data_IF_151006529953
#
_entry.id   IF_151006529953
#
_cell.length_a   1.000
_cell.length_b   1.000
_cell.length_c   1.000
_cell.angle_alpha   90.00
_cell.angle_beta   90.00
_cell.angle_gamma   90.00
#
_symmetry.space_group_name_H-M   'P 1'
#
loop_
_entity.id
_entity.type
_entity.pdbx_description
1 polymer ?
#
# COMPACT_ATOMS: atom_id res chain seq x y z
N UNK A 1 29.58 35.00 -41.71
CA UNK A 1 30.18 34.51 -40.66
C UNK A 1 28.45 33.78 -40.00
N UNK A 2 28.13 32.61 -39.70
CA UNK A 2 27.14 32.15 -39.86
C UNK A 2 26.62 31.68 -38.32
N UNK A 3 25.79 32.44 -37.88
CA UNK A 3 25.15 33.01 -36.28
C UNK A 3 24.63 31.48 -35.97
N UNK A 4 25.14 30.96 -34.78
CA UNK A 4 24.86 29.71 -33.84
C UNK A 4 23.97 29.93 -33.04
N UNK A 5 22.09 29.94 -33.12
CA UNK A 5 21.28 30.06 -32.01
C UNK A 5 21.28 29.19 -31.63
N UNK A 6 22.08 28.63 -29.95
CA UNK A 6 21.79 27.92 -29.20
C UNK A 6 20.17 27.73 -28.19
N UNK A 7 19.56 27.08 -28.68
CA UNK A 7 17.59 26.50 -28.58
C UNK A 7 18.13 25.85 -26.96
N UNK A 8 17.97 26.98 -25.86
CA UNK A 8 17.82 26.30 -24.49
C UNK A 8 16.07 26.31 -24.37
N UNK A 9 15.84 24.53 -23.63
CA UNK A 9 15.51 23.53 -23.86
C UNK A 9 14.85 23.63 -22.07
N UNK A 10 14.00 24.01 -21.79
CA UNK A 10 13.73 24.40 -20.40
C UNK A 10 13.25 23.18 -20.63
N UNK A 11 13.30 22.26 -19.46
CA UNK A 11 12.20 21.08 -19.47
C UNK A 11 11.86 21.23 -18.05
N UNK A 12 10.39 21.32 -17.69
CA UNK A 12 9.91 21.99 -16.66
C UNK A 12 9.24 20.23 -16.20
N UNK A 13 9.39 20.69 -14.64
CA UNK A 13 9.47 19.56 -13.93
C UNK A 13 8.09 20.01 -13.38
N UNK A 14 7.13 18.99 -13.78
CA UNK A 14 5.76 18.69 -13.48
C UNK A 14 5.82 17.95 -11.59
N UNK A 15 5.87 18.58 -10.83
CA UNK A 15 6.15 17.81 -9.35
C UNK A 15 4.11 17.54 -9.11
N UNK A 16 4.04 16.36 -9.06
CA UNK A 16 2.61 15.51 -8.68
C UNK A 16 2.64 15.84 -7.14
N UNK A 17 1.74 16.83 -6.66
CA UNK A 17 1.43 16.36 -5.35
C UNK A 17 0.26 15.47 -4.79
N UNK A 18 0.62 14.20 -5.18
CA UNK A 18 -1.07 13.28 -4.21
C UNK A 18 -0.95 13.42 -3.15
N UNK A 19 -1.91 14.19 -2.61
CA UNK A 19 -2.28 14.82 -1.68
C UNK A 19 -2.43 13.48 -0.42
N UNK A 20 -1.77 13.04 0.54
CA UNK A 20 -2.38 11.45 1.56
C UNK A 20 -3.52 11.92 2.11
N UNK A 21 -4.40 11.97 1.60
CA UNK A 21 -5.69 11.97 2.60
C UNK A 21 -5.85 10.71 3.04
N UNK A 22 -5.59 10.55 4.47
CA UNK A 22 -5.58 9.71 5.48
C UNK A 22 -7.29 9.59 5.63
N UNK A 23 -7.66 8.02 5.41
CA UNK A 23 -9.08 8.20 6.15
C UNK A 23 -9.60 8.76 7.30
N UNK A 24 -9.98 8.50 7.84
CA UNK A 24 -10.95 9.30 9.32
C UNK A 24 -10.48 7.71 10.29
N UNK A 25 -10.67 7.87 11.70
CA UNK A 25 -10.69 6.55 11.97
C UNK A 25 -11.49 5.95 12.48
N UNK A 26 -12.94 6.59 12.36
CA UNK A 26 -14.14 6.26 12.09
C UNK A 26 -14.80 6.78 11.02
N UNK A 27 -16.47 6.31 11.08
CA UNK A 27 -17.69 6.58 9.72
C UNK A 27 -17.85 7.75 10.02
N UNK A 28 -17.67 8.85 8.88
CA UNK A 28 -18.29 9.95 9.03
C UNK A 28 -19.88 9.82 8.82
N UNK A 29 -20.14 11.23 8.97
CA UNK A 29 -21.91 11.34 9.56
C UNK A 29 -22.69 10.69 8.13
N UNK A 30 -21.82 10.90 6.55
CA UNK A 30 -23.12 10.24 5.62
C UNK A 30 -22.39 9.06 5.37
N UNK A 31 -21.54 8.26 5.99
CA UNK A 31 -21.37 6.89 6.14
C UNK A 31 -22.38 6.33 7.23
N UNK A 32 -22.39 6.33 8.33
CA UNK A 32 -23.06 6.64 9.10
C UNK A 32 -24.78 6.12 9.13
N UNK A 33 -25.15 6.89 7.91
CA UNK A 33 -26.24 7.03 7.36
C UNK A 33 -26.71 5.78 6.68
N UNK A 34 -25.14 5.46 5.67
CA UNK A 34 -25.26 4.20 4.78
C UNK A 34 -24.93 2.86 5.22
N UNK A 35 -24.70 2.46 6.42
CA UNK A 35 -24.56 1.45 7.36
C UNK A 35 -25.14 0.15 6.89
N UNK A 36 -26.38 0.07 6.31
CA UNK A 36 -27.30 -0.27 5.60
C UNK A 36 -26.50 -1.26 4.15
N UNK A 37 -26.01 -0.64 3.91
CA UNK A 37 -24.93 -0.91 2.35
C UNK A 37 -23.73 -1.83 2.94
N UNK A 38 -23.64 -2.12 3.90
CA UNK A 38 -22.11 -2.90 4.12
C UNK A 38 -22.81 -4.31 3.88
N UNK A 39 -23.65 -5.22 4.28
CA UNK A 39 -24.38 -6.21 4.01
C UNK A 39 -24.91 -6.42 1.99
N UNK A 40 -24.78 -5.40 1.30
CA UNK A 40 -24.51 -5.86 0.04
C UNK A 40 -23.33 -5.57 -0.31
N UNK A 41 -22.06 -5.65 0.24
CA UNK A 41 -20.77 -5.67 -0.56
C UNK A 41 -20.25 -7.09 -0.38
N UNK A 42 -20.73 -8.12 0.33
CA UNK A 42 -20.15 -9.28 0.98
C UNK A 42 -20.38 -10.48 -0.56
N UNK A 43 -19.48 -11.61 -0.30
CA UNK A 43 -19.70 -12.86 -1.09
C UNK A 43 -19.64 -13.73 -0.31
N UNK A 44 -21.38 -14.63 0.02
CA UNK A 44 -21.23 -15.41 0.58
C UNK A 44 -20.62 -16.78 -0.10
N UNK A 45 -20.00 -17.44 0.20
CA UNK A 45 -19.11 -18.92 0.01
C UNK A 45 -19.33 -20.16 0.62
N UNK A 46 -19.33 -21.14 0.33
CA UNK A 46 -19.33 -22.10 1.25
C UNK A 46 -18.26 -22.21 2.69
N UNK A 47 -18.08 -22.55 3.40
CA UNK A 47 -16.94 -22.41 4.47
C UNK A 47 -15.91 -23.47 4.21
N UNK A 48 -14.49 -23.05 4.55
CA UNK A 48 -13.73 -23.86 4.12
C UNK A 48 -13.71 -25.47 5.07
N UNK A 49 -13.57 -26.68 4.91
CA UNK A 49 -13.57 -28.04 5.37
C UNK A 49 -13.12 -27.57 7.06
N UNK A 50 -13.36 -28.55 7.64
CA UNK A 50 -13.15 -28.71 9.17
C UNK A 50 -12.22 -29.74 9.63
N UNK A 51 -11.45 -29.12 10.78
CA UNK A 51 -11.22 -27.91 11.55
C UNK A 51 -10.29 -26.58 10.78
N UNK A 52 -11.13 -25.21 10.87
CA UNK A 52 -10.39 -24.49 10.78
C UNK A 52 -9.87 -24.09 11.89
N UNK A 53 -8.46 -23.38 11.54
CA UNK A 53 -8.14 -23.01 12.60
C UNK A 53 -6.88 -21.55 12.27
N UNK A 54 -7.33 -20.69 13.09
CA UNK A 54 -6.27 -18.95 12.61
C UNK A 54 -5.10 -19.66 13.07
N UNK A 55 -4.40 -19.19 12.21
CA UNK A 55 -2.57 -19.20 12.54
C UNK A 55 -2.49 -18.16 13.41
N UNK A 56 -1.65 -17.84 14.06
CA UNK A 56 -1.21 -17.23 15.55
C UNK A 56 -0.15 -15.94 14.68
N UNK A 57 -0.13 -14.60 14.84
CA UNK A 57 0.77 -14.24 14.35
C UNK A 57 2.69 -14.45 14.66
N UNK A 58 2.64 -14.96 16.18
CA UNK A 58 4.34 -15.89 16.74
C UNK A 58 4.37 -16.81 15.76
N UNK A 59 3.61 -17.21 14.55
CA UNK A 59 3.64 -18.68 13.95
C UNK A 59 4.98 -18.46 13.08
N UNK A 60 5.48 -19.39 12.39
CA UNK A 60 6.22 -19.02 11.29
C UNK A 60 5.59 -18.63 9.96
N UNK A 61 6.12 -17.19 9.45
CA UNK A 61 5.51 -16.44 8.63
C UNK A 61 6.42 -16.28 7.31
N UNK A 62 5.84 -16.23 6.18
CA UNK A 62 6.55 -16.11 4.81
C UNK A 62 6.71 -14.48 4.02
N UNK A 63 5.98 -13.64 4.70
CA UNK A 63 6.02 -12.41 4.15
C UNK A 63 5.74 -11.43 5.16
N UNK A 64 5.33 -10.33 4.60
CA UNK A 64 4.84 -9.11 5.38
C UNK A 64 4.15 -8.15 4.15
N UNK A 65 2.97 -8.06 4.54
CA UNK A 65 1.94 -7.31 3.35
C UNK A 65 1.98 -5.91 3.84
N UNK A 66 2.74 -4.35 2.66
CA UNK A 66 2.52 -3.59 3.18
C UNK A 66 1.73 -2.68 1.97
N UNK A 67 2.01 -1.24 2.40
CA UNK A 67 1.22 -0.83 1.13
C UNK A 67 1.95 0.70 0.41
N UNK A 68 2.08 1.04 -0.60
CA UNK A 68 2.46 2.48 -0.64
C UNK A 68 1.59 3.66 -1.13
N UNK A 69 1.19 4.65 -0.76
CA UNK A 69 2.45 5.31 0.15
C UNK A 69 2.58 4.52 1.57
N UNK A 70 3.60 4.70 1.67
CA UNK A 70 4.13 4.15 2.93
C UNK A 70 3.67 5.01 4.49
N UNK A 71 3.35 4.23 5.30
CA UNK A 71 2.76 4.99 6.68
C UNK A 71 3.43 3.99 7.48
N UNK A 72 4.94 3.40 7.32
CA UNK A 72 5.81 3.31 8.16
C UNK A 72 7.22 3.77 7.66
N UNK A 73 8.03 4.46 8.23
CA UNK A 73 9.54 4.20 7.98
C UNK A 73 10.40 2.93 7.20
N UNK A 74 11.23 3.62 6.20
CA UNK A 74 11.97 2.62 5.57
C UNK A 74 12.54 1.81 5.95
N UNK A 75 13.55 2.44 6.97
CA UNK A 75 14.38 1.54 8.00
C UNK A 75 13.96 0.29 8.62
N UNK A 76 12.18 0.36 9.00
CA UNK A 76 11.40 -0.76 9.98
C UNK A 76 11.26 -1.31 8.43
N UNK A 77 11.02 -1.20 7.13
CA UNK A 77 10.87 -2.09 5.86
C UNK A 77 12.52 -3.06 5.90
N UNK A 78 13.67 -2.25 5.43
CA UNK A 78 14.63 -2.48 5.50
C UNK A 78 14.99 -3.99 6.58
N UNK A 79 14.80 -3.66 7.65
CA UNK A 79 15.10 -4.92 8.50
C UNK A 79 14.21 -5.59 8.42
N UNK A 80 12.89 -5.71 7.89
CA UNK A 80 11.72 -6.76 7.76
C UNK A 80 12.25 -7.68 6.49
N UNK A 81 12.73 -6.86 5.35
CA UNK A 81 13.36 -7.52 4.00
C UNK A 81 14.42 -8.26 3.86
N UNK A 82 15.10 -8.28 5.41
CA UNK A 82 16.24 -9.31 5.75
C UNK A 82 15.88 -10.94 5.87
N UNK A 83 14.83 -10.74 6.87
CA UNK A 83 14.26 -12.14 6.92
C UNK A 83 13.19 -12.39 6.46
N UNK A 84 12.05 -11.84 5.91
CA UNK A 84 10.96 -12.39 4.88
C UNK A 84 11.11 -11.29 3.94
N UNK A 85 10.10 -11.79 2.73
CA UNK A 85 9.35 -11.08 1.59
C UNK A 85 8.75 -10.53 2.17
N UNK A 86 9.01 -9.09 1.00
CA UNK A 86 7.93 -7.75 1.56
C UNK A 86 7.13 -7.97 0.66
N UNK A 87 5.87 -8.09 0.42
CA UNK A 87 4.86 -7.72 -0.66
C UNK A 87 4.34 -6.70 -0.49
N UNK A 88 4.40 -5.81 -1.16
CA UNK A 88 3.81 -4.28 -1.44
C UNK A 88 2.38 -4.04 -2.37
N UNK A 89 1.76 -3.82 -1.79
CA UNK A 89 0.53 -3.18 -2.28
C UNK A 89 0.67 -1.79 -3.37
N UNK A 90 0.48 -1.82 -4.51
CA UNK A 90 0.96 -0.61 -4.61
C UNK A 90 -0.39 -0.12 -6.10
N UNK A 91 -0.32 1.13 -6.74
CA UNK A 91 -1.29 1.37 -8.02
C UNK A 91 -0.36 1.34 -8.66
N UNK A 92 -0.73 0.84 -10.24
CA UNK A 92 0.16 0.75 -11.43
C UNK A 92 0.78 2.11 -11.98
N UNK A 93 0.54 3.04 -11.71
CA UNK A 93 0.74 4.52 -11.94
C UNK A 93 2.37 4.99 -10.67
N UNK A 94 1.98 4.11 -9.18
CA UNK A 94 2.55 4.70 -8.66
C UNK A 94 3.96 3.56 -8.45
N UNK A 95 4.03 2.54 -8.87
CA UNK A 95 4.96 1.26 -8.84
C UNK A 95 6.49 1.95 -9.09
N UNK A 96 6.62 2.71 -10.02
CA UNK A 96 7.52 3.37 -9.92
C UNK A 96 8.49 4.43 -8.86
N UNK A 97 7.84 4.88 -8.35
CA UNK A 97 7.51 5.81 -7.10
C UNK A 97 8.33 5.05 -5.89
N UNK A 98 6.90 3.89 -5.92
CA UNK A 98 7.45 2.85 -4.50
C UNK A 98 8.74 2.44 -4.94
N UNK A 99 9.49 1.97 -5.90
CA UNK A 99 10.65 1.05 -6.18
C UNK A 99 11.78 2.10 -5.80
N UNK A 100 11.67 3.41 -6.12
CA UNK A 100 12.38 4.22 -6.18
C UNK A 100 12.49 4.82 -4.34
N UNK A 101 11.52 4.95 -3.80
CA UNK A 101 11.38 5.37 -2.25
C UNK A 101 12.05 4.37 -1.82
N UNK A 102 12.16 2.27 -1.93
CA UNK A 102 12.25 0.92 -1.21
C UNK A 102 13.79 1.17 -1.83
N UNK A 103 14.55 1.37 -2.57
CA UNK A 103 15.64 1.58 -3.22
C UNK A 103 16.65 2.87 -2.54
N UNK A 104 15.98 3.73 -2.37
CA UNK A 104 16.61 4.50 -1.40
C UNK A 104 16.78 4.39 0.02
N UNK A 105 15.62 3.50 0.45
CA UNK A 105 15.99 3.37 1.60
C UNK A 105 16.95 2.49 1.85
N UNK A 106 17.84 1.57 1.04
CA UNK A 106 18.49 0.28 0.74
C UNK A 106 17.31 -0.68 0.93
N UNK A 107 16.67 -0.70 0.21
CA UNK A 107 15.93 -2.36 0.60
C UNK A 107 16.58 -2.61 -0.59
N UNK A 108 16.88 -4.44 -0.32
CA UNK A 108 17.18 -4.81 -1.85
C UNK A 108 15.79 -5.70 -2.50
N UNK A 109 15.52 -5.18 -3.39
CA UNK A 109 14.12 -4.89 -4.44
C UNK A 109 14.25 -6.45 -4.62
N UNK A 110 14.88 -7.75 -4.63
CA UNK A 110 14.50 -9.11 -4.92
C UNK A 110 13.95 -9.51 -3.78
N UNK A 111 13.94 -8.90 -2.50
CA UNK A 111 13.28 -9.60 -1.85
C UNK A 111 11.58 -8.68 -1.35
N UNK A 112 11.22 -8.15 -2.40
CA UNK A 112 10.30 -7.38 -2.70
C UNK A 112 9.47 -7.82 -4.23
N UNK A 113 8.03 -8.16 -3.59
CA UNK A 113 6.92 -8.77 -4.59
C UNK A 113 6.06 -7.40 -4.71
N UNK A 114 5.55 -6.59 -5.66
CA UNK A 114 4.51 -5.97 -5.86
C UNK A 114 3.82 -6.43 -6.25
N UNK A 115 2.29 -6.16 -5.39
CA UNK A 115 0.94 -6.48 -5.61
C UNK A 115 0.40 -5.45 -6.70
N UNK A 116 -0.23 -5.72 -7.71
CA UNK A 116 -0.65 -4.40 -8.07
C UNK A 116 -2.38 -4.38 -7.87
N UNK A 117 -2.66 -3.38 -7.84
CA UNK A 117 -4.19 -3.39 -7.22
C UNK A 117 -4.62 -1.62 -6.48
N UNK A 118 -5.50 -1.15 -6.71
CA UNK A 118 -5.93 0.20 -6.09
C UNK A 118 -6.47 -0.20 -4.54
N UNK A 119 -6.40 0.82 -4.06
CA UNK A 119 -6.27 0.79 -2.35
C UNK A 119 -6.63 2.23 -1.98
N UNK A 120 -7.16 2.50 -1.10
CA UNK A 120 -7.52 3.75 -0.36
C UNK A 120 -6.49 4.51 0.91
N UNK A 121 -5.97 3.23 1.46
CA UNK A 121 -5.11 3.46 2.53
C UNK A 121 -4.28 2.51 2.93
N UNK A 122 -3.17 2.90 3.94
CA UNK A 122 -2.10 2.24 3.94
C UNK A 122 -1.98 1.23 5.40
N UNK A 123 -3.43 1.03 5.95
CA UNK A 123 -3.84 -0.07 6.79
C UNK A 123 -3.89 -1.05 6.12
N UNK A 124 -2.94 -1.66 6.22
CA UNK A 124 -3.07 -3.30 5.65
C UNK A 124 -3.92 -3.81 6.63
N UNK A 125 -3.56 -3.55 8.04
CA UNK A 125 -3.98 -4.62 9.10
C UNK A 125 -5.24 -3.50 9.15
N UNK A 126 -6.48 -3.86 9.60
CA UNK A 126 -7.47 -2.86 10.20
C UNK A 126 -8.27 -3.98 11.04
N UNK A 127 -8.30 -3.34 12.37
CA UNK A 127 -8.82 -4.08 13.58
C UNK A 127 -11.08 -3.35 13.13
N UNK A 128 -11.62 -3.93 12.60
CA UNK A 128 -12.49 -3.36 12.74
C UNK A 128 -13.60 -4.28 14.13
N UNK A 129 -13.23 -3.18 14.76
CA UNK A 129 -13.93 -2.99 16.49
C UNK A 129 -15.67 -3.57 15.89
N UNK A 130 -15.84 -4.50 15.85
CA UNK A 130 -17.13 -5.11 16.08
C UNK A 130 -17.93 -4.58 17.02
N UNK A 131 -17.98 -3.67 17.03
CA UNK A 131 -19.26 -3.11 18.52
C UNK A 131 -20.15 -2.68 17.76
N UNK A 132 -20.92 -3.52 17.52
CA UNK A 132 -22.69 -3.00 17.31
C UNK A 132 -23.39 -3.29 17.96
#
# INVERSE_FOLDING_TARGET
MKSFTIFLFTFTIVISNDQIVELPIGLTENERLRIHEIHSMGRDTDPPPSPIRNVAEYERMQGVLIRYPFGIPTELILEMSENVTIYCLVSSSQQSSASNALENGSVDLDNVEFVIGSTDSYWTVIMVHGGL
#
